data_IF_632782146201
#
_entry.id   IF_632782146201
#
_cell.length_a   1.000
_cell.length_b   1.000
_cell.length_c   1.000
_cell.angle_alpha   90.00
_cell.angle_beta   90.00
_cell.angle_gamma   90.00
#
_symmetry.space_group_name_H-M   'P 1'
#
loop_
_entity.id
_entity.type
_entity.pdbx_description
1 polymer ?
#
# COMPACT_ATOMS: atom_id res chain seq x y z
N UNK A 1 -15.31 26.88 27.55
CA UNK A 1 -14.87 26.08 26.76
C UNK A 1 -13.95 26.62 25.53
N UNK A 2 -13.16 26.63 25.50
CA UNK A 2 -11.77 27.00 24.32
C UNK A 2 -12.00 26.41 23.04
N UNK A 3 -12.83 26.46 22.25
CA UNK A 3 -13.02 25.84 20.59
C UNK A 3 -12.14 25.61 20.09
N UNK A 4 -10.83 25.20 20.54
CA UNK A 4 -9.19 25.16 19.83
C UNK A 4 -9.06 23.99 18.43
N UNK A 5 -10.52 24.27 18.47
CA UNK A 5 -10.43 23.36 16.51
C UNK A 5 -10.60 24.61 15.27
N UNK A 6 -9.91 25.59 15.09
CA UNK A 6 -9.93 25.97 13.67
C UNK A 6 -9.47 24.64 12.79
N UNK A 7 -10.82 23.84 12.27
CA UNK A 7 -9.97 23.32 11.39
C UNK A 7 -10.86 24.24 9.81
N UNK A 8 -10.19 25.31 9.43
CA UNK A 8 -10.45 25.78 8.33
C UNK A 8 -9.85 24.97 6.99
N UNK A 9 -10.04 25.11 5.90
CA UNK A 9 -9.92 24.51 4.89
C UNK A 9 -8.25 24.59 4.43
N UNK A 10 -7.36 25.79 4.78
CA UNK A 10 -7.05 26.17 4.45
C UNK A 10 -5.40 26.54 5.57
N UNK A 11 -5.68 25.49 6.67
CA UNK A 11 -4.58 25.33 7.88
C UNK A 11 -4.30 23.66 7.14
N UNK A 12 -3.50 23.01 8.40
CA UNK A 12 -2.50 21.82 7.94
C UNK A 12 -3.80 20.62 8.43
N UNK A 13 -4.54 20.88 9.79
CA UNK A 13 -5.65 20.27 10.05
C UNK A 13 -6.44 20.38 8.84
N UNK A 14 -6.98 21.15 8.14
CA UNK A 14 -8.13 21.22 7.19
C UNK A 14 -7.95 20.03 6.09
N UNK A 15 -6.55 20.37 5.97
CA UNK A 15 -5.55 19.48 4.47
C UNK A 15 -5.89 18.09 4.42
N UNK A 16 -5.30 17.68 6.07
CA UNK A 16 -5.19 16.59 6.57
C UNK A 16 -6.68 15.66 6.36
N UNK A 17 -7.57 16.25 7.06
CA UNK A 17 -8.75 15.76 7.01
C UNK A 17 -9.48 16.19 5.80
N UNK A 18 -8.97 16.79 4.77
CA UNK A 18 -9.69 16.90 3.12
C UNK A 18 -8.79 15.54 2.34
N UNK A 19 -7.40 15.20 2.60
CA UNK A 19 -7.21 14.04 2.42
C UNK A 19 -7.89 12.54 2.72
N UNK A 20 -8.21 12.54 3.98
CA UNK A 20 -8.30 11.65 4.46
C UNK A 20 -9.92 10.89 4.31
N UNK A 21 -10.58 11.93 3.94
CA UNK A 21 -11.92 12.03 3.28
C UNK A 21 -11.88 11.49 1.49
N UNK A 22 -10.95 12.55 1.00
CA UNK A 22 -10.76 11.95 -0.51
C UNK A 22 -10.14 11.07 -0.30
N UNK A 23 -9.44 10.22 0.61
CA UNK A 23 -8.60 8.66 0.14
C UNK A 23 -9.25 7.60 0.96
N UNK A 24 -10.51 7.98 1.73
CA UNK A 24 -10.59 6.71 2.72
C UNK A 24 -11.38 5.75 1.95
N UNK A 25 -12.50 6.36 0.80
CA UNK A 25 -13.54 5.51 0.18
C UNK A 25 -12.37 4.63 -0.94
N UNK A 26 -10.69 4.88 -1.32
CA UNK A 26 -10.02 4.48 -1.79
C UNK A 26 -9.22 3.57 -1.59
N UNK A 27 -9.26 3.05 -0.36
CA UNK A 27 -8.84 2.22 1.00
C UNK A 27 -8.93 0.62 0.54
N UNK A 28 -8.04 -0.73 0.22
CA UNK A 28 -8.60 -2.04 -0.28
C UNK A 28 -8.67 -2.38 1.10
N UNK A 29 -9.68 -3.55 0.97
CA UNK A 29 -9.56 -4.19 2.93
C UNK A 29 -8.72 -4.81 3.33
N UNK A 30 -8.93 -5.12 4.78
CA UNK A 30 -7.65 -5.55 5.20
C UNK A 30 -7.60 -7.01 4.96
N UNK A 31 -5.62 -7.25 4.55
CA UNK A 31 -5.44 -8.61 4.25
C UNK A 31 -5.91 -9.33 5.66
N UNK A 32 -6.21 -10.62 5.50
CA UNK A 32 -6.28 -11.54 6.83
C UNK A 32 -5.25 -11.85 7.72
N UNK A 33 -5.13 -11.66 9.33
CA UNK A 33 -3.82 -11.26 10.22
C UNK A 33 -3.17 -12.75 9.74
N UNK A 34 -1.61 -12.63 9.69
CA UNK A 34 -1.22 -14.18 9.56
C UNK A 34 -0.04 -13.90 10.53
N UNK A 35 0.47 -12.81 10.50
CA UNK A 35 1.74 -12.49 11.12
C UNK A 35 2.15 -10.67 10.96
N UNK A 36 2.93 -10.06 12.27
CA UNK A 36 2.75 -8.79 12.09
C UNK A 36 3.65 -7.92 11.26
N UNK A 37 4.92 -8.56 10.25
CA UNK A 37 5.21 -7.90 9.78
C UNK A 37 4.90 -8.10 8.15
N UNK A 38 4.00 -8.52 7.96
CA UNK A 38 2.70 -8.59 6.52
C UNK A 38 1.77 -7.65 6.98
N UNK A 39 1.28 -7.99 8.29
CA UNK A 39 0.40 -7.34 8.45
C UNK A 39 0.08 -5.49 8.89
N UNK A 40 1.47 -4.94 9.45
CA UNK A 40 1.77 -4.31 9.96
C UNK A 40 2.35 -2.79 8.54
N UNK A 41 2.88 -3.94 7.48
CA UNK A 41 3.61 -2.99 6.18
C UNK A 41 2.73 -2.76 5.47
N UNK A 42 1.22 -3.93 5.75
CA UNK A 42 0.21 -3.40 4.78
C UNK A 42 -0.78 -2.59 5.38
N UNK A 43 -0.74 -2.32 6.53
CA UNK A 43 -1.22 -1.21 7.72
C UNK A 43 -0.41 0.04 6.87
N UNK A 44 0.62 0.39 7.01
CA UNK A 44 1.63 1.01 7.13
C UNK A 44 1.11 1.56 5.40
N UNK A 45 1.19 0.79 4.57
CA UNK A 45 1.08 1.45 3.04
C UNK A 45 -0.64 1.93 3.10
N UNK A 46 -1.35 1.27 3.77
CA UNK A 46 -2.88 1.84 3.45
C UNK A 46 -3.00 3.28 4.35
N UNK A 47 -2.26 3.49 5.63
CA UNK A 47 -2.25 4.74 6.41
C UNK A 47 -1.37 6.00 5.65
N UNK A 48 -0.65 5.54 5.04
CA UNK A 48 0.52 6.20 4.25
C UNK A 48 -0.59 6.77 3.23
N UNK A 49 -1.27 5.96 2.11
CA UNK A 49 -2.09 6.90 1.32
C UNK A 49 -3.32 7.24 2.04
N UNK A 50 -3.73 7.21 3.03
CA UNK A 50 -5.38 7.69 3.69
C UNK A 50 -4.48 9.10 4.04
N UNK A 51 -3.54 9.43 4.14
CA UNK A 51 -2.74 10.83 5.03
C UNK A 51 -2.11 11.13 3.47
N UNK A 52 -2.24 11.02 2.43
CA UNK A 52 -2.07 11.62 1.33
C UNK A 52 -0.22 11.45 1.09
N UNK A 53 0.30 10.74 1.72
CA UNK A 53 1.57 10.35 1.34
C UNK A 53 1.57 8.87 0.30
N UNK A 54 1.65 9.31 -0.74
CA UNK A 54 1.52 8.30 -1.93
C UNK A 54 3.06 7.34 -2.04
N UNK A 55 4.27 8.34 -2.03
CA UNK A 55 4.96 8.03 -2.08
C UNK A 55 5.51 6.75 -1.32
N UNK A 56 5.20 6.96 0.39
CA UNK A 56 5.56 5.96 1.09
C UNK A 56 4.41 4.97 1.05
N UNK A 57 3.02 5.00 0.87
CA UNK A 57 2.55 4.21 0.46
C UNK A 57 3.10 3.16 -0.84
N UNK A 58 3.37 3.56 -2.12
CA UNK A 58 4.12 2.80 -2.80
C UNK A 58 5.46 1.76 -2.72
N UNK A 59 6.10 2.31 -1.69
CA UNK A 59 7.49 2.02 -1.24
C UNK A 59 6.91 0.96 0.06
N UNK A 60 6.28 1.11 0.88
CA UNK A 60 5.76 0.23 1.65
C UNK A 60 5.16 -0.98 1.26
N UNK A 61 4.09 -0.40 0.16
CA UNK A 61 3.46 -2.03 -0.18
C UNK A 61 4.84 -2.76 -1.49
N UNK A 62 5.54 -1.99 -2.00
CA UNK A 62 6.77 -3.00 -2.85
C UNK A 62 7.41 -3.53 -1.86
N UNK A 63 7.69 -3.40 -0.82
CA UNK A 63 8.47 -4.20 0.44
C UNK A 63 7.74 -5.03 0.48
N UNK A 64 6.60 -5.33 0.89
CA UNK A 64 5.59 -5.67 1.39
C UNK A 64 4.96 -6.80 0.35
N UNK A 65 5.17 -6.90 -0.82
CA UNK A 65 5.03 -7.60 -1.84
C UNK A 65 6.25 -9.06 -2.11
N UNK A 66 7.23 -7.96 -2.24
CA UNK A 66 8.47 -8.72 -1.99
C UNK A 66 8.70 -9.68 -1.31
N UNK A 67 8.84 -8.97 -0.09
CA UNK A 67 8.82 -9.78 1.39
C UNK A 67 7.45 -11.10 1.72
N UNK A 68 6.84 -10.88 1.17
CA UNK A 68 5.20 -11.93 1.15
C UNK A 68 5.50 -12.89 0.27
N UNK A 69 5.91 -12.95 -1.05
CA UNK A 69 6.64 -13.41 -2.02
C UNK A 69 7.33 -14.42 -1.61
N UNK A 70 8.92 -14.24 -1.22
CA UNK A 70 9.74 -14.70 -0.47
C UNK A 70 8.87 -15.77 0.60
N UNK A 71 8.31 -15.24 1.56
CA UNK A 71 8.04 -16.46 2.54
C UNK A 71 7.15 -17.17 1.77
N UNK A 72 6.27 -16.69 1.00
CA UNK A 72 5.65 -18.21 0.40
C UNK A 72 6.73 -18.63 -0.26
N UNK A 73 7.44 -18.28 -0.84
CA UNK A 73 8.36 -19.46 -1.85
C UNK A 73 8.69 -20.23 -0.82
N UNK A 74 9.23 -19.74 0.39
CA UNK A 74 9.91 -20.36 1.12
C UNK A 74 9.16 -21.77 1.94
N UNK A 75 8.04 -21.51 2.06
CA UNK A 75 7.64 -22.30 3.19
C UNK A 75 6.06 -21.75 3.21
N UNK A 76 5.44 -22.97 2.65
CA UNK A 76 3.82 -23.03 2.40
C UNK A 76 2.67 -23.50 3.68
N UNK A 77 3.35 -24.24 4.50
CA UNK A 77 2.74 -24.84 5.11
C UNK A 77 2.58 -24.29 7.49
N UNK A 78 4.07 -23.85 6.84
CA UNK A 78 4.11 -22.45 8.19
C UNK A 78 4.81 -21.22 7.80
N UNK A 79 4.26 -20.46 8.83
CA UNK A 79 5.16 -18.97 8.53
C UNK A 79 6.57 -18.89 8.82
N UNK A 80 7.31 -18.44 7.79
CA UNK A 80 8.73 -18.47 8.11
C UNK A 80 9.41 -17.80 9.01
N UNK A 81 10.29 -17.74 9.58
CA UNK A 81 11.08 -17.11 11.01
C UNK A 81 12.09 -16.44 10.35
N UNK A 82 11.69 -15.19 9.75
CA UNK A 82 12.66 -14.18 9.87
C UNK A 82 14.33 -14.80 10.05
N UNK A 83 14.74 -14.96 11.47
CA UNK A 83 15.24 -15.13 12.11
C UNK A 83 16.10 -16.41 11.66
N UNK A 84 15.30 -17.45 11.24
CA UNK A 84 15.42 -18.94 11.61
C UNK A 84 15.76 -19.30 10.02
N UNK A 85 14.78 -18.95 9.38
CA UNK A 85 15.05 -19.04 7.87
C UNK A 85 15.08 -18.13 7.02
N UNK A 86 16.16 -16.59 7.41
CA UNK A 86 16.69 -15.68 6.62
C UNK A 86 17.51 -16.52 5.37
N UNK A 87 18.00 -17.51 5.66
CA UNK A 87 19.54 -18.04 4.60
C UNK A 87 18.35 -18.11 3.16
N UNK A 88 16.99 -19.19 3.31
CA UNK A 88 16.50 -19.46 2.20
C UNK A 88 15.78 -18.47 1.78
N UNK A 89 14.96 -17.80 2.73
CA UNK A 89 13.68 -16.41 2.61
C UNK A 89 14.72 -15.30 1.27
N UNK A 90 16.20 -15.00 1.66
CA UNK A 90 16.91 -14.29 1.20
C UNK A 90 18.04 -14.67 0.19
N UNK A 91 18.07 -16.30 0.16
CA UNK A 91 19.65 -17.15 -0.85
C UNK A 91 19.07 -16.10 -2.29
N UNK A 92 17.49 -15.83 -2.79
CA UNK A 92 17.76 -14.91 -3.87
C UNK A 92 18.02 -13.83 -3.85
N UNK A 93 18.94 -12.98 -4.30
CA UNK A 93 19.40 -11.88 -4.37
C UNK A 93 18.71 -10.58 -4.61
N UNK A 94 17.81 -11.14 -5.85
CA UNK A 94 16.82 -10.25 -6.63
C UNK A 94 15.57 -10.67 -6.68
N UNK A 95 14.27 -9.70 -7.15
CA UNK A 95 12.91 -10.61 -6.52
C UNK A 95 12.77 -11.32 -8.28
N UNK A 96 13.37 -11.03 -9.27
CA UNK A 96 13.31 -12.06 -10.55
C UNK A 96 13.91 -13.14 -10.28
N UNK A 97 14.63 -13.90 -9.67
CA UNK A 97 14.79 -15.61 -9.25
C UNK A 97 13.94 -16.01 -8.73
N UNK A 98 13.14 -15.33 -7.39
CA UNK A 98 11.95 -15.18 -6.65
C UNK A 98 10.78 -15.74 -7.31
N UNK A 99 10.12 -14.82 -8.17
CA UNK A 99 8.95 -15.07 -9.11
C UNK A 99 9.60 -16.17 -10.14
N UNK A 100 10.65 -16.68 -10.61
CA UNK A 100 11.29 -17.68 -11.10
C UNK A 100 10.59 -19.09 -10.42
N UNK A 101 11.08 -18.79 -9.24
CA UNK A 101 11.16 -20.13 -7.92
C UNK A 101 9.37 -19.94 -7.57
N UNK A 102 8.88 -18.98 -7.36
CA UNK A 102 7.29 -19.06 -6.96
C UNK A 102 6.60 -19.73 -8.48
N UNK A 103 6.96 -19.26 -10.04
CA UNK A 103 6.41 -19.91 -10.72
C UNK A 103 6.79 -21.14 -10.87
N UNK A 104 7.75 -21.88 -10.78
CA UNK A 104 8.72 -23.25 -10.75
C UNK A 104 7.37 -24.00 -9.55
N UNK A 105 6.83 -23.47 -8.26
CA UNK A 105 6.27 -24.21 -7.18
C UNK A 105 4.47 -23.68 -7.82
N UNK A 106 4.03 -23.30 -8.77
CA UNK A 106 2.86 -23.37 -9.27
C UNK A 106 1.94 -21.76 -8.70
N UNK A 107 2.28 -21.40 -7.84
CA UNK A 107 2.00 -20.31 -7.19
C UNK A 107 2.01 -18.91 -8.36
N UNK A 108 2.48 -18.56 -9.00
CA UNK A 108 2.22 -17.51 -10.33
C UNK A 108 2.06 -18.17 -11.56
N UNK A 109 0.74 -18.01 -12.07
CA UNK A 109 0.29 -18.42 -13.53
C UNK A 109 -0.31 -17.28 -14.29
N UNK A 110 -0.62 -17.32 -15.69
CA UNK A 110 -1.32 -16.71 -15.98
C UNK A 110 -1.14 -14.86 -15.70
N UNK A 111 -1.98 -14.32 -16.05
CA UNK A 111 -2.15 -13.05 -15.49
C UNK A 111 -1.50 -12.42 -14.88
N UNK A 112 -1.27 -13.05 -13.44
CA UNK A 112 -0.95 -13.01 -12.26
C UNK A 112 0.47 -12.80 -12.36
N UNK A 113 1.46 -14.16 -13.33
CA UNK A 113 2.60 -14.17 -13.30
C UNK A 113 2.99 -12.84 -14.20
N UNK A 114 2.04 -12.71 -15.02
CA UNK A 114 2.38 -11.34 -16.43
C UNK A 114 2.34 -9.79 -15.17
N UNK A 115 1.70 -9.91 -14.48
CA UNK A 115 1.33 -8.49 -13.20
C UNK A 115 3.08 -8.58 -12.76
N UNK A 116 3.30 -9.56 -11.98
CA UNK A 116 4.93 -9.87 -11.01
C UNK A 116 5.69 -9.31 -11.97
N UNK A 117 5.55 -10.28 -13.15
CA UNK A 117 6.95 -9.76 -13.97
C UNK A 117 6.90 -8.22 -14.58
N UNK A 118 5.75 -8.02 -15.20
CA UNK A 118 5.87 -6.14 -15.05
C UNK A 118 6.53 -4.96 -13.40
N UNK A 119 5.81 -5.64 -12.70
CA UNK A 119 5.67 -4.99 -11.47
C UNK A 119 7.70 -4.73 -11.15
N UNK A 120 8.03 -6.50 -11.11
CA UNK A 120 9.30 -6.57 -10.92
C UNK A 120 10.11 -5.67 -11.86
N UNK A 121 9.77 -5.17 -12.94
CA UNK A 121 10.48 -4.36 -14.05
C UNK A 121 10.50 -3.22 -13.75
N UNK A 122 9.27 -2.74 -13.81
CA UNK A 122 8.56 -1.15 -14.14
C UNK A 122 8.91 -0.66 -12.77
N UNK A 123 8.26 -1.29 -11.89
CA UNK A 123 8.10 -0.56 -10.39
C UNK A 123 9.81 -1.20 -9.25
N UNK A 124 9.63 -1.94 -9.11
CA UNK A 124 10.30 -2.48 -8.24
C UNK A 124 11.83 -2.09 -8.29
N UNK A 125 12.24 -2.80 -9.71
CA UNK A 125 13.92 -2.01 -9.91
C UNK A 125 14.13 -0.44 -9.66
N UNK A 126 12.84 -0.13 -9.98
CA UNK A 126 13.19 1.81 -9.85
C UNK A 126 12.98 2.12 -8.86
N UNK A 127 12.05 1.74 -7.99
CA UNK A 127 12.47 1.83 -6.35
C UNK A 127 13.72 2.11 -6.04
N UNK A 128 14.47 0.58 -5.90
CA UNK A 128 15.45 0.03 -5.64
C UNK A 128 17.15 1.29 -5.90
N UNK A 129 16.84 1.74 -7.22
CA UNK A 129 17.25 2.73 -7.53
C UNK A 129 16.80 4.00 -7.25
N UNK A 130 16.25 4.42 -6.22
CA UNK A 130 15.24 5.52 -5.87
C UNK A 130 15.02 6.36 -7.27
N UNK A 131 14.42 5.72 -8.38
CA UNK A 131 14.19 6.32 -9.17
C UNK A 131 12.82 6.45 -9.69
N UNK A 132 11.58 7.05 -8.69
CA UNK A 132 10.94 6.88 -8.81
C UNK A 132 10.07 7.65 -9.39
N UNK A 133 10.96 8.75 -10.47
CA UNK A 133 10.30 9.16 -11.20
C UNK A 133 10.05 8.28 -12.84
N UNK A 134 11.09 7.65 -12.93
CA UNK A 134 10.71 6.73 -14.44
C UNK A 134 9.99 5.75 -14.28
N UNK A 135 9.24 5.48 -12.84
CA UNK A 135 7.91 4.34 -12.51
C UNK A 135 6.70 4.89 -13.32
N UNK A 136 6.27 6.87 -12.95
CA UNK A 136 5.26 6.97 -13.46
C UNK A 136 5.67 7.09 -15.51
N UNK A 137 6.57 7.25 -15.48
CA UNK A 137 6.60 7.55 -17.20
C UNK A 137 6.75 5.53 -17.76
N UNK A 138 7.41 4.79 -17.33
CA UNK A 138 7.85 3.66 -18.00
C UNK A 138 6.45 2.85 -17.40
N UNK A 139 5.62 2.91 -16.58
CA UNK A 139 4.50 2.26 -16.31
C UNK A 139 3.45 2.30 -17.18
N UNK A 140 3.27 3.90 -18.14
CA UNK A 140 2.23 4.34 -18.40
C UNK A 140 1.65 3.37 -19.60
N UNK A 141 3.12 2.80 -20.48
CA UNK A 141 2.67 2.15 -21.36
C UNK A 141 2.84 0.06 -21.27
N UNK A 142 2.72 0.31 -20.23
CA UNK A 142 2.34 -1.45 -19.40
C UNK A 142 1.35 -1.51 -19.27
N UNK A 143 0.58 -2.45 -19.85
CA UNK A 143 -0.79 -3.12 -20.32
C UNK A 143 -1.24 -3.50 -18.92
N UNK A 144 -0.52 -3.79 -17.70
CA UNK A 144 -0.81 -4.34 -17.12
C UNK A 144 -1.06 -2.98 -15.54
N UNK A 145 -0.46 -2.09 -16.12
CA UNK A 145 -0.99 -0.15 -15.05
C UNK A 145 -1.39 0.21 -16.14
N UNK A 146 -1.97 0.47 -17.23
CA UNK A 146 -2.51 1.35 -17.86
C UNK A 146 -3.93 1.95 -17.13
N UNK A 147 -4.67 1.48 -16.42
CA UNK A 147 -5.54 2.27 -15.38
C UNK A 147 -4.89 2.83 -14.71
N UNK A 148 -4.00 3.04 -14.15
CA UNK A 148 -2.80 3.62 -12.96
C UNK A 148 -3.01 4.99 -13.29
N UNK A 149 -3.19 5.34 -14.47
CA UNK A 149 -3.04 6.54 -14.86
C UNK A 149 -4.18 7.26 -15.73
N UNK A 150 -4.23 8.72 -15.87
CA UNK A 150 -5.44 9.13 -16.54
C UNK A 150 -5.11 8.96 -18.14
N UNK A 151 -6.12 8.72 -18.76
CA UNK A 151 -5.61 8.35 -20.42
C UNK A 151 -5.52 9.66 -20.96
N UNK A 152 -6.26 10.95 -20.87
CA UNK A 152 -5.71 12.10 -20.94
C UNK A 152 -4.61 12.59 -20.69
N UNK A 153 -3.77 12.65 -19.65
CA UNK A 153 -2.23 12.88 -19.20
C UNK A 153 -1.60 11.85 -19.74
N UNK A 154 -1.57 11.36 -21.61
CA UNK A 154 -0.63 10.92 -21.98
C UNK A 154 0.23 11.59 -22.65
N UNK A 155 1.55 11.24 -23.42
CA UNK A 155 2.36 11.93 -23.96
C UNK A 155 1.96 12.35 -25.46
N UNK A 156 0.65 11.45 -25.82
CA UNK A 156 -0.25 12.07 -27.17
C UNK A 156 -1.21 13.18 -27.38
N UNK A 157 -1.39 12.92 -25.90
CA UNK A 157 -2.62 14.21 -25.85
C UNK A 157 -2.71 15.49 -25.53
N UNK A 158 -1.04 15.36 -24.43
CA UNK A 158 -0.68 16.61 -23.62
C UNK A 158 0.46 16.90 -24.33
N UNK A 159 0.55 18.41 -24.27
CA UNK A 159 1.69 19.13 -24.73
C UNK A 159 2.79 18.63 -24.00
N UNK A 160 3.99 18.66 -24.53
CA UNK A 160 5.55 18.06 -24.31
C UNK A 160 5.88 19.04 -22.36
N UNK A 161 5.88 20.24 -22.90
CA UNK A 161 5.81 20.83 -21.80
C UNK A 161 5.02 20.70 -20.04
N UNK A 162 3.63 20.39 -20.52
CA UNK A 162 3.18 19.77 -18.96
C UNK A 162 3.10 18.17 -18.97
N UNK A 163 3.78 17.42 -19.46
CA UNK A 163 3.69 16.37 -19.48
C UNK A 163 5.24 15.97 -19.05
N UNK A 164 6.38 16.94 -19.59
CA UNK A 164 7.72 16.77 -19.11
C UNK A 164 8.30 17.23 -17.80
N UNK A 165 7.35 18.85 -17.53
CA UNK A 165 7.51 19.14 -16.22
C UNK A 165 6.08 19.07 -14.89
N UNK A 166 5.22 18.58 -15.36
CA UNK A 166 4.27 18.18 -14.77
C UNK A 166 3.98 17.22 -14.26
N UNK A 167 3.64 16.29 -15.17
CA UNK A 167 2.95 15.04 -15.03
C UNK A 167 4.41 14.14 -14.38
N UNK A 168 5.35 14.24 -15.19
CA UNK A 168 6.19 13.21 -14.52
C UNK A 168 7.92 13.78 -13.73
N UNK A 169 7.11 14.99 -12.89
CA UNK A 169 7.80 15.76 -12.20
C UNK A 169 7.78 15.02 -10.54
N UNK A 170 8.52 14.72 -9.79
CA UNK A 170 9.22 14.42 -8.38
C UNK A 170 7.69 14.84 -7.65
N UNK A 171 7.18 15.88 -7.22
CA UNK A 171 6.25 16.06 -6.91
C UNK A 171 5.15 15.88 -6.98
N UNK A 172 4.84 15.14 -8.04
CA UNK A 172 3.60 14.75 -8.76
C UNK A 172 2.90 13.29 -7.90
N UNK A 173 4.19 12.60 -7.18
CA UNK A 173 3.72 11.77 -5.49
C UNK A 173 2.99 12.11 -4.61
N UNK A 174 2.81 13.64 -4.79
CA UNK A 174 2.29 14.50 -3.71
C UNK A 174 0.81 15.65 -4.38
N UNK A 175 0.20 14.78 -5.77
CA UNK A 175 -0.46 15.48 -6.26
C UNK A 175 -1.79 14.54 -6.68
N UNK A 176 -2.81 14.82 -7.26
CA UNK A 176 -3.53 13.80 -8.04
C UNK A 176 -3.40 12.79 -8.74
N UNK A 177 -2.47 12.88 -9.41
CA UNK A 177 -1.58 11.53 -10.09
C UNK A 177 -0.99 10.63 -9.56
N UNK A 178 -0.37 10.86 -8.11
CA UNK A 178 0.50 10.36 -7.42
C UNK A 178 -0.97 9.69 -6.52
N UNK A 179 -2.04 10.23 -6.46
CA UNK A 179 -3.08 9.73 -5.43
C UNK A 179 -3.90 8.44 -6.25
N UNK A 180 -4.09 8.65 -7.79
CA UNK A 180 -4.08 7.85 -8.64
C UNK A 180 -3.41 6.10 -8.92
N UNK A 181 -2.77 6.67 -8.74
CA UNK A 181 -1.56 5.64 -8.68
C UNK A 181 -1.55 4.80 -8.05
N UNK A 182 -0.85 5.35 -6.41
CA UNK A 182 -0.75 4.65 -5.03
C UNK A 182 -2.21 3.83 -5.14
N UNK A 183 -3.58 4.46 -5.51
CA UNK A 183 -4.85 3.95 -5.37
C UNK A 183 -4.80 2.42 -6.23
N UNK A 184 -4.28 2.60 -7.63
CA UNK A 184 -5.12 1.72 -8.50
C UNK A 184 -3.58 0.31 -8.16
N UNK A 185 -2.24 1.20 -7.83
CA UNK A 185 -1.42 0.10 -7.13
C UNK A 185 -1.62 -0.64 -5.78
N UNK A 186 -2.49 -0.01 -4.31
CA UNK A 186 -2.87 -0.59 -3.47
C UNK A 186 -4.00 -1.78 -3.79
N UNK A 187 -4.90 -1.69 -4.59
CA UNK A 187 -6.09 -2.60 -4.77
C UNK A 187 -5.51 -3.61 -5.38
N UNK A 188 -4.70 -3.70 -6.83
CA UNK A 188 -3.60 -4.72 -7.26
C UNK A 188 -2.93 -5.39 -6.18
N UNK A 189 -2.10 -4.52 -5.53
CA UNK A 189 -1.27 -5.24 -4.32
C UNK A 189 -1.90 -6.15 -3.27
N UNK A 190 -3.06 -5.64 -3.24
CA UNK A 190 -4.36 -5.98 -2.54
C UNK A 190 -4.40 -7.93 -2.75
N UNK A 191 -4.80 -8.06 -4.03
CA UNK A 191 -5.52 -9.24 -5.11
C UNK A 191 -3.90 -9.71 -5.03
N UNK A 192 -2.96 -9.71 -4.91
CA UNK A 192 -1.82 -10.02 -4.94
C UNK A 192 -1.29 -10.98 -3.82
N UNK A 193 -1.82 -10.05 -2.82
CA UNK A 193 -0.84 -10.32 -1.47
C UNK A 193 -2.28 -11.40 -0.85
N UNK A 194 -3.41 -10.43 -1.06
CA UNK A 194 -4.86 -12.08 -0.81
C UNK A 194 -4.64 -13.40 -1.50
N UNK A 195 -4.09 -13.49 -3.07
CA UNK A 195 -3.70 -14.70 -3.91
C UNK A 195 -2.84 -15.52 -2.96
N UNK A 196 -1.93 -15.25 -2.67
CA UNK A 196 -0.99 -15.84 -2.09
C UNK A 196 -0.80 -16.22 -1.00
N UNK A 197 -1.38 -15.58 0.01
CA UNK A 197 -1.23 -15.65 1.17
C UNK A 197 -2.39 -16.72 1.36
N UNK A 198 -3.44 -16.80 0.44
CA UNK A 198 -4.14 -17.97 0.45
C UNK A 198 -4.49 -18.91 0.14
N UNK A 199 -3.27 -19.03 -0.43
CA UNK A 199 -2.29 -20.20 -1.38
C UNK A 199 -1.70 -21.41 0.16
N UNK A 200 -1.11 -20.43 1.22
CA UNK A 200 -0.62 -21.31 2.63
C UNK A 200 -1.38 -21.63 3.34
N UNK A 201 -1.02 -22.70 4.56
CA UNK A 201 -1.83 -23.25 5.65
C UNK A 201 -1.53 -22.41 6.57
N UNK A 202 -0.92 -21.09 6.75
CA UNK A 202 -0.49 -20.33 7.52
C UNK A 202 -1.93 -20.21 8.54
N UNK A 203 -1.28 -20.39 9.76
CA UNK A 203 -2.15 -20.28 10.85
C UNK A 203 -2.03 -18.31 12.02
N UNK A 204 -3.38 -18.06 11.94
CA UNK A 204 -2.99 -16.34 12.66
C UNK A 204 -2.03 -16.48 13.89
N UNK A 205 -1.23 -16.00 13.43
CA UNK A 205 0.08 -15.85 14.90
C UNK A 205 -0.63 -14.48 15.65
N UNK A 206 -1.23 -14.28 16.97
CA UNK A 206 -1.76 -13.45 18.03
C UNK A 206 -1.35 -13.16 18.88
N UNK A 207 -0.58 -14.48 19.70
CA UNK A 207 -0.22 -14.61 20.81
C UNK A 207 0.81 -13.71 21.65
N UNK A 208 1.86 -12.94 20.66
CA UNK A 208 2.39 -11.96 21.13
C UNK A 208 1.71 -10.66 20.93
N UNK A 209 1.12 -10.10 20.02
CA UNK A 209 0.71 -9.06 19.01
C UNK A 209 -0.50 -8.53 18.88
N UNK A 210 -1.36 -9.19 19.91
CA UNK A 210 -3.35 -8.38 20.68
C UNK A 210 -3.54 -7.54 20.32
N UNK A 211 -2.58 -6.55 21.01
CA UNK A 211 -2.88 -4.90 20.45
C UNK A 211 -2.59 -4.67 19.10
N UNK A 212 -1.57 -4.98 18.71
CA UNK A 212 -1.45 -4.08 17.00
C UNK A 212 -2.75 -5.03 16.32
N UNK A 213 -3.00 -6.22 16.62
CA UNK A 213 -4.41 -6.98 15.59
C UNK A 213 -5.42 -5.78 16.02
N UNK A 214 -5.78 -6.01 17.13
CA UNK A 214 -6.76 -4.33 17.62
C UNK A 214 -6.55 -3.64 16.96
N UNK A 215 -5.24 -3.13 16.58
CA UNK A 215 -4.97 -1.50 15.59
C UNK A 215 -5.66 -1.84 14.73
N UNK A 216 -4.72 -2.89 13.94
CA UNK A 216 -5.12 -3.19 12.86
C UNK A 216 -6.55 -3.67 11.85
N UNK A 217 -7.40 -4.07 13.12
CA UNK A 217 -9.05 -4.65 12.71
C UNK A 217 -9.71 -3.18 12.67
N UNK A 218 -9.21 -2.13 14.12
CA UNK A 218 -9.68 -1.23 14.45
C UNK A 218 -9.68 -0.10 13.33
N UNK A 219 -8.11 0.07 12.24
CA UNK A 219 -8.34 1.16 11.05
C UNK A 219 -9.34 0.40 9.98
N UNK A 220 -9.09 -0.95 9.78
CA UNK A 220 -9.75 -1.21 8.59
C UNK A 220 -11.46 -1.53 8.98
N UNK A 221 -11.94 -1.25 9.90
CA UNK A 221 -13.37 -1.40 10.61
C UNK A 221 -13.78 -0.14 10.39
N UNK A 222 -12.40 0.94 10.61
CA UNK A 222 -12.89 2.44 10.66
C UNK A 222 -13.22 3.08 9.55
N UNK A 223 -15.05 4.40 9.50
CA UNK A 223 -15.11 4.19 8.05
C UNK A 223 -14.43 5.76 8.25
N UNK A 224 -13.04 5.43 7.52
CA UNK A 224 -12.20 6.84 7.14
C UNK A 224 -13.12 7.97 6.14
N UNK A 225 -14.01 8.71 7.04
CA UNK A 225 -14.16 10.25 6.41
C UNK A 225 -14.31 11.59 7.01
N UNK A 226 -14.77 12.25 6.54
CA UNK A 226 -14.31 13.74 7.41
C UNK A 226 -15.67 13.52 8.81
N UNK A 227 -16.88 13.54 8.61
CA UNK A 227 -18.10 13.04 9.82
C UNK A 227 -17.57 11.91 10.84
N UNK A 228 -16.40 10.99 10.30
CA UNK A 228 -16.20 9.83 11.57
C UNK A 228 -15.23 10.36 12.72
N UNK A 229 -13.90 10.76 11.49
CA UNK A 229 -12.88 11.64 12.11
C UNK A 229 -13.22 12.76 12.78
N UNK A 230 -13.91 13.42 12.81
CA UNK A 230 -14.26 14.98 13.73
C UNK A 230 -14.87 14.21 14.59
N UNK A 231 -15.85 13.05 14.82
CA UNK A 231 -16.65 12.08 16.12
C UNK A 231 -15.68 11.52 17.05
N UNK A 232 -14.65 10.89 16.31
CA UNK A 232 -13.62 10.00 17.02
C UNK A 232 -12.49 11.18 17.71
N UNK A 233 -12.35 12.15 16.54
CA UNK A 233 -11.19 12.85 17.92
C UNK A 233 -11.74 13.68 18.99
N UNK A 234 -13.01 13.93 18.81
CA UNK A 234 -13.88 14.70 19.76
C UNK A 234 -14.57 13.81 21.19
N UNK A 235 -14.36 12.57 20.72
CA UNK A 235 -14.46 10.88 21.57
C UNK A 235 -13.18 10.79 22.39
N UNK A 236 -12.12 11.06 21.62
CA UNK A 236 -11.14 10.41 22.75
C UNK A 236 -10.54 12.01 23.50
N UNK A 237 -10.94 13.02 23.17
CA UNK A 237 -10.40 14.30 24.22
C UNK A 237 -11.70 14.12 25.33
N UNK A 238 -12.30 13.29 25.54
CA UNK A 238 -13.46 13.10 26.50
C UNK A 238 -12.52 12.68 27.69
N UNK A 239 -12.28 12.92 29.45
CA UNK A 239 -11.92 12.59 30.35
C UNK A 239 -12.14 11.24 30.30
N UNK A 240 -11.31 10.12 30.61
CA UNK A 240 -11.76 8.83 31.53
C UNK A 240 -12.42 9.12 32.10
N UNK A 241 -13.26 8.30 32.41
CA UNK A 241 -14.69 8.47 33.67
C UNK A 241 -15.34 9.12 33.02
N UNK A 242 -15.59 10.01 32.34
CA UNK A 242 -17.12 10.67 31.77
C UNK A 242 -17.91 9.76 31.07
N UNK A 243 -18.69 8.78 31.27
CA UNK A 243 -20.01 8.47 30.81
C UNK A 243 -21.00 9.27 30.77
N UNK A 244 -21.79 9.13 29.59
CA UNK A 244 -22.61 10.39 29.26
C UNK A 244 -23.74 10.53 30.13
N UNK A 245 -23.94 11.67 30.56
CA UNK A 245 -25.29 12.23 30.28
C UNK A 245 -25.94 12.80 29.56
#
# INVERSE_FOLDING_TARGET
MIEIWHIEKDNAAGMFAQSVDSNGTDLPPALPWVEPSLNNLWLEACSSHLCGNYQAAIIATSVLLEFTLRMVVSNLDEVPSIRKDHGEMFENQTLRPVINSAKSKGLLSGNTKKWWEAYCEHIRNKICHGDLLHILDDCRDVPQFVDYFNPIESRENTERYSYEQVITHPAVFHHKTGRRFSKYFLHDAYGKLSELIGQTEWDEYDEWWESQKVAYDSFFAYRWNYPSLKSGIQSARRPFGSAGE
#
